data_IF_698487213423
#
_entry.id   IF_698487213423
#
_cell.length_a   1.000
_cell.length_b   1.000
_cell.length_c   1.000
_cell.angle_alpha   90.00
_cell.angle_beta   90.00
_cell.angle_gamma   90.00
#
_symmetry.space_group_name_H-M   'P 1'
#
loop_
_entity.id
_entity.type
_entity.pdbx_description
1 polymer ?
#
# COMPACT_ATOMS: atom_id res chain seq x y z
N UNK A 1 0.06 14.94 1.48
CA UNK A 1 0.47 16.21 3.11
C UNK A 1 1.23 15.60 3.76
N UNK A 2 1.04 14.07 4.45
CA UNK A 2 2.03 13.53 5.29
C UNK A 2 3.55 14.07 5.43
N UNK A 3 3.97 13.49 3.77
CA UNK A 3 5.45 13.45 3.42
C UNK A 3 5.79 14.98 3.42
N UNK A 4 4.93 15.84 3.30
CA UNK A 4 5.48 17.23 2.89
C UNK A 4 5.42 17.82 4.67
N UNK A 5 4.95 17.18 5.57
CA UNK A 5 4.78 17.71 7.05
C UNK A 5 6.05 17.04 7.28
N UNK A 6 6.40 15.92 7.37
CA UNK A 6 8.00 15.45 7.40
C UNK A 6 8.98 15.95 7.07
N UNK A 7 9.02 16.75 5.89
CA UNK A 7 10.14 17.23 5.39
C UNK A 7 10.11 18.52 6.13
N UNK A 8 8.95 19.24 6.20
CA UNK A 8 9.25 20.29 7.43
C UNK A 8 9.29 20.63 8.93
N UNK A 9 9.17 19.46 9.13
CA UNK A 9 9.59 19.17 10.82
C UNK A 9 10.43 19.95 11.18
N UNK A 10 12.05 20.22 10.88
CA UNK A 10 13.25 20.88 11.57
C UNK A 10 12.66 22.89 11.28
N UNK A 11 12.03 22.93 9.92
CA UNK A 11 11.62 23.97 9.72
C UNK A 11 10.28 24.46 11.10
N UNK A 12 9.51 23.80 11.09
CA UNK A 12 8.49 24.00 12.21
C UNK A 12 8.94 24.36 13.32
N UNK A 13 9.62 23.19 13.77
CA UNK A 13 10.01 23.38 15.39
C UNK A 13 11.11 24.34 15.46
N UNK A 14 12.15 25.04 14.22
CA UNK A 14 12.45 26.26 14.56
C UNK A 14 11.80 27.57 14.63
N UNK A 15 10.07 27.71 13.62
CA UNK A 15 10.05 28.58 13.80
C UNK A 15 8.89 28.48 15.16
N UNK A 16 8.49 27.30 15.81
CA UNK A 16 8.05 27.66 17.45
C UNK A 16 9.10 27.80 18.41
N UNK A 17 10.28 27.56 18.44
CA UNK A 17 11.42 27.71 18.98
C UNK A 17 11.47 29.74 19.29
N UNK A 18 12.05 30.12 17.88
CA UNK A 18 11.92 31.93 17.44
C UNK A 18 10.79 32.15 17.81
N UNK A 19 9.45 31.55 17.50
CA UNK A 19 8.80 32.42 18.08
C UNK A 19 8.34 32.84 19.81
N UNK A 20 8.38 31.55 20.31
CA UNK A 20 9.08 31.11 21.68
C UNK A 20 9.85 32.36 22.28
N UNK A 21 10.98 32.52 21.66
CA UNK A 21 11.82 33.36 22.43
C UNK A 21 11.59 34.55 21.78
N UNK A 22 11.08 34.99 20.61
CA UNK A 22 10.52 36.42 20.58
C UNK A 22 9.56 36.51 21.88
N UNK A 23 8.52 35.75 21.85
CA UNK A 23 7.61 36.22 22.71
C UNK A 23 7.87 36.37 24.03
N UNK A 24 8.92 35.91 24.25
CA UNK A 24 9.25 35.98 25.63
C UNK A 24 10.03 37.16 26.05
N UNK A 25 10.88 37.71 24.45
CA UNK A 25 11.82 38.89 24.78
C UNK A 25 10.77 40.27 25.02
N UNK A 26 9.69 40.07 24.40
CA UNK A 26 8.63 41.18 24.42
C UNK A 26 8.18 40.94 25.39
N UNK A 27 7.79 39.97 26.57
CA UNK A 27 7.11 40.51 27.52
C UNK A 27 7.54 40.04 28.83
N UNK A 28 9.20 40.39 28.70
CA UNK A 28 10.16 40.26 30.10
C UNK A 28 9.93 41.82 30.59
N UNK A 29 9.96 41.84 31.94
CA UNK A 29 9.58 43.12 32.63
C UNK A 29 11.46 43.64 32.13
N UNK A 30 11.80 44.83 32.25
CA UNK A 30 12.98 45.41 32.13
C UNK A 30 13.05 45.70 33.38
N UNK A 31 12.93 45.78 34.20
CA UNK A 31 12.99 45.93 36.21
C UNK A 31 13.26 44.68 36.80
N UNK A 32 12.40 43.24 36.70
CA UNK A 32 12.85 42.24 37.54
C UNK A 32 13.47 41.52 36.42
N UNK A 33 13.22 41.04 35.18
CA UNK A 33 13.63 40.35 34.26
C UNK A 33 12.67 38.90 33.95
N UNK A 34 11.63 38.72 34.87
CA UNK A 34 10.45 37.92 34.79
C UNK A 34 9.94 38.39 33.74
N UNK A 35 8.77 37.11 33.09
CA UNK A 35 7.86 37.21 32.60
C UNK A 35 6.62 37.94 32.90
N UNK A 36 5.62 39.04 32.25
CA UNK A 36 4.43 39.80 32.84
C UNK A 36 3.10 39.17 33.34
N UNK A 37 2.75 39.27 34.32
CA UNK A 37 1.89 38.21 34.40
C UNK A 37 0.52 38.49 33.86
N UNK A 38 0.18 39.20 33.07
CA UNK A 38 -0.54 39.32 31.84
C UNK A 38 -0.32 38.81 30.41
N UNK A 39 0.81 38.21 30.03
CA UNK A 39 1.31 37.60 29.05
C UNK A 39 0.56 36.64 29.00
N UNK A 40 0.28 36.22 27.72
CA UNK A 40 -0.06 34.64 27.41
C UNK A 40 0.14 34.32 25.99
N UNK A 41 0.62 33.11 26.25
CA UNK A 41 2.07 32.80 26.03
C UNK A 41 1.19 31.70 24.09
N UNK A 42 1.88 32.31 22.87
CA UNK A 42 1.27 32.02 21.94
C UNK A 42 0.74 30.45 21.52
N UNK A 43 -0.19 30.60 20.78
CA UNK A 43 -1.52 29.44 20.76
C UNK A 43 -0.36 28.07 20.43
N UNK A 44 0.75 28.63 19.34
CA UNK A 44 1.87 27.72 18.06
C UNK A 44 2.64 26.89 19.41
N UNK A 45 2.84 27.67 20.41
CA UNK A 45 4.08 27.50 21.54
C UNK A 45 3.49 27.00 22.52
N UNK A 46 2.47 26.45 22.66
CA UNK A 46 1.61 25.60 23.55
C UNK A 46 1.85 23.86 23.26
N UNK A 47 2.08 23.41 24.54
CA UNK A 47 2.81 22.12 23.89
C UNK A 47 1.27 21.24 23.39
N UNK A 48 0.09 21.39 24.00
CA UNK A 48 -1.19 20.57 23.25
C UNK A 48 -1.41 20.83 21.58
N UNK A 49 -0.13 21.90 20.96
CA UNK A 49 -0.55 22.07 20.52
C UNK A 49 0.40 21.67 19.12
N UNK A 50 1.64 20.93 20.01
CA UNK A 50 2.47 20.29 19.18
C UNK A 50 2.66 19.16 19.01
N UNK A 51 3.22 18.40 17.68
CA UNK A 51 3.53 16.74 17.70
C UNK A 51 4.77 16.63 18.34
N UNK A 52 4.04 15.79 19.66
CA UNK A 52 5.25 14.99 20.29
C UNK A 52 6.57 14.61 19.27
N UNK A 53 7.57 14.00 19.81
CA UNK A 53 8.59 12.76 18.95
C UNK A 53 7.54 11.38 18.78
N UNK A 54 6.71 10.87 19.62
CA UNK A 54 6.24 9.59 19.27
C UNK A 54 4.84 10.09 18.10
N UNK A 55 4.40 11.20 18.23
CA UNK A 55 3.17 11.69 16.77
C UNK A 55 4.60 11.60 15.20
N UNK A 56 5.54 11.73 15.58
CA UNK A 56 6.43 12.23 14.15
C UNK A 56 6.77 10.67 13.96
N UNK A 57 7.12 9.88 14.76
CA UNK A 57 7.15 8.98 14.27
C UNK A 57 6.45 7.50 13.49
N UNK A 58 5.42 7.81 14.45
CA UNK A 58 3.90 7.28 13.83
C UNK A 58 3.67 8.25 12.53
N UNK A 59 3.61 9.45 11.95
CA UNK A 59 3.65 9.89 10.82
C UNK A 59 4.43 9.82 9.89
N UNK A 60 5.72 9.00 10.31
CA UNK A 60 6.69 8.66 9.42
C UNK A 60 6.32 7.08 9.10
N UNK A 61 5.92 6.22 10.07
CA UNK A 61 4.98 4.82 9.84
C UNK A 61 3.94 4.97 8.59
N UNK A 62 2.89 5.76 9.31
CA UNK A 62 1.92 6.07 8.44
C UNK A 62 2.21 6.18 6.96
N UNK A 63 3.43 7.22 6.97
CA UNK A 63 3.78 7.98 5.22
C UNK A 63 4.49 6.62 4.68
N UNK A 64 5.12 5.67 5.04
CA UNK A 64 5.46 4.45 4.81
C UNK A 64 4.45 3.66 4.28
N UNK A 65 3.55 2.85 5.04
CA UNK A 65 2.82 1.91 4.94
C UNK A 65 1.30 2.79 3.51
N UNK A 66 1.06 3.86 4.01
CA UNK A 66 0.54 4.51 2.67
C UNK A 66 0.97 4.73 1.34
N UNK A 67 2.88 4.83 1.12
CA UNK A 67 3.91 4.49 0.50
C UNK A 67 3.39 2.83 -0.43
N UNK A 68 3.20 1.93 0.23
CA UNK A 68 2.52 0.32 -0.20
C UNK A 68 1.21 0.25 -1.10
N UNK A 69 0.48 1.34 -0.61
CA UNK A 69 -0.56 1.40 -1.13
C UNK A 69 -0.81 2.43 -2.56
N UNK A 70 0.63 3.00 -2.25
CA UNK A 70 0.38 3.90 -3.45
C UNK A 70 1.22 3.17 -4.94
N UNK A 71 2.19 2.71 -4.40
CA UNK A 71 2.86 1.34 -5.55
C UNK A 71 1.68 0.42 -6.07
N UNK A 72 1.04 -0.09 -4.74
CA UNK A 72 0.59 -1.41 -5.43
C UNK A 72 -1.11 -0.79 -6.61
N UNK A 73 -1.37 0.62 -6.03
CA UNK A 73 -2.43 1.10 -6.97
C UNK A 73 -1.93 1.49 -8.12
N UNK A 74 -0.60 2.33 -8.42
CA UNK A 74 -0.11 2.83 -9.52
C UNK A 74 0.30 1.58 -10.34
N UNK A 75 0.57 0.37 -10.22
CA UNK A 75 0.86 -0.62 -10.74
C UNK A 75 -0.74 -1.39 -11.28
N UNK A 76 -1.20 -1.46 -10.57
CA UNK A 76 -2.72 -2.14 -10.99
C UNK A 76 -3.34 -1.24 -11.57
N UNK A 77 -3.85 0.33 -11.73
CA UNK A 77 -4.14 0.91 -12.42
C UNK A 77 -3.86 0.70 -13.86
N UNK A 78 -2.41 -0.04 -14.39
CA UNK A 78 -2.61 -0.04 -15.85
C UNK A 78 -1.88 0.94 -16.22
N UNK A 79 -1.13 1.27 -17.30
CA UNK A 79 -1.10 2.29 -18.55
C UNK A 79 -1.88 1.83 -19.77
N UNK A 80 -2.63 -0.04 -19.93
CA UNK A 80 -2.91 -0.08 -20.80
C UNK A 80 -1.67 -0.82 -22.37
N UNK A 81 -0.53 -0.90 -21.92
CA UNK A 81 0.75 -0.73 -22.69
C UNK A 81 1.41 -1.69 -22.46
N UNK A 82 1.13 -2.72 -23.60
CA UNK A 82 2.21 -3.89 -23.82
C UNK A 82 3.68 -3.58 -23.96
N UNK A 83 4.56 -4.60 -23.41
CA UNK A 83 6.05 -4.01 -23.30
C UNK A 83 6.72 -5.23 -23.29
N UNK A 84 7.85 -5.45 -24.06
CA UNK A 84 8.68 -6.23 -24.02
C UNK A 84 9.75 -6.10 -22.48
N UNK A 85 9.72 -7.50 -22.06
CA UNK A 85 10.78 -7.24 -21.01
C UNK A 85 11.67 -8.01 -21.09
N UNK A 86 13.07 -7.82 -20.28
CA UNK A 86 14.28 -8.67 -20.17
C UNK A 86 13.74 -10.54 -20.42
N UNK A 87 14.28 -10.82 -21.25
CA UNK A 87 13.86 -12.34 -21.84
C UNK A 87 12.97 -12.65 -22.55
N UNK A 88 11.92 -11.59 -23.38
CA UNK A 88 11.28 -11.89 -24.29
C UNK A 88 9.74 -11.57 -23.98
N UNK A 89 9.41 -11.77 -22.56
CA UNK A 89 8.10 -11.52 -22.09
C UNK A 89 7.51 -10.12 -22.27
N UNK A 90 6.64 -10.31 -22.91
CA UNK A 90 5.49 -9.24 -23.27
C UNK A 90 4.74 -8.96 -22.06
N UNK A 91 4.41 -8.09 -21.42
CA UNK A 91 3.30 -8.05 -20.66
C UNK A 91 3.11 -6.46 -20.26
N UNK A 92 1.60 -6.25 -19.82
CA UNK A 92 1.07 -5.18 -19.50
C UNK A 92 0.73 -5.50 -18.24
N UNK A 93 0.98 -3.91 -17.32
CA UNK A 93 0.28 -3.72 -15.81
C UNK A 93 -1.29 -3.49 -15.88
N UNK A 94 -2.02 -4.11 -14.64
CA UNK A 94 -2.73 -3.36 -14.37
C UNK A 94 -3.92 -4.87 -15.03
N UNK A 95 -3.01 -5.89 -15.02
CA UNK A 95 -4.09 -7.21 -15.48
C UNK A 95 -4.77 -7.91 -14.43
N UNK A 96 -6.17 -8.46 -15.05
CA UNK A 96 -7.10 -9.07 -13.78
C UNK A 96 -6.43 -10.05 -12.88
N UNK A 97 -5.43 -10.89 -13.07
CA UNK A 97 -4.43 -11.71 -12.59
C UNK A 97 -3.75 -10.84 -11.30
N UNK A 98 -3.46 -9.78 -11.24
CA UNK A 98 -2.47 -8.70 -10.42
C UNK A 98 -3.67 -8.48 -9.58
N UNK A 99 -4.74 -8.46 -9.47
CA UNK A 99 -5.30 -8.48 -8.26
C UNK A 99 -5.42 -9.28 -7.44
N UNK A 100 -5.52 -10.23 -7.39
CA UNK A 100 -5.52 -11.02 -5.89
C UNK A 100 -4.17 -10.69 -5.16
N UNK A 101 -3.08 -10.85 -5.98
CA UNK A 101 -1.57 -10.37 -5.68
C UNK A 101 -1.62 -9.10 -4.80
N UNK A 102 -2.43 -8.19 -5.36
CA UNK A 102 -2.19 -6.88 -4.50
C UNK A 102 -2.78 -6.82 -3.13
N UNK A 103 -4.02 -7.74 -3.22
CA UNK A 103 -4.73 -8.02 -1.99
C UNK A 103 -3.41 -8.52 -0.90
N UNK A 104 -2.93 -9.71 -1.12
CA UNK A 104 -2.44 -10.54 -0.23
C UNK A 104 -0.95 -9.87 -0.01
N UNK A 105 -0.42 -8.91 -0.77
CA UNK A 105 0.69 -7.98 -0.88
C UNK A 105 0.13 -6.77 0.49
N UNK A 106 -1.05 -6.57 0.36
CA UNK A 106 -1.39 -5.24 1.02
C UNK A 106 -1.76 -5.48 2.73
N UNK A 107 -2.41 -6.76 2.23
CA UNK A 107 -2.83 -7.65 3.53
C UNK A 107 -1.42 -8.35 4.45
N UNK A 108 -0.53 -8.82 3.75
CA UNK A 108 0.67 -9.04 4.37
C UNK A 108 0.95 -7.70 5.19
N UNK A 109 1.68 -6.79 3.94
CA UNK A 109 2.06 -5.14 4.70
C UNK A 109 1.31 -5.19 6.28
N UNK A 110 0.10 -5.04 6.08
CA UNK A 110 -0.52 -4.60 7.19
C UNK A 110 -0.77 -5.86 8.42
N UNK A 111 -0.89 -6.95 8.47
CA UNK A 111 -0.55 -7.81 9.58
C UNK A 111 1.01 -7.29 10.11
N UNK A 112 2.06 -7.00 9.08
CA UNK A 112 3.61 -6.66 9.95
C UNK A 112 3.40 -5.78 10.43
N UNK A 113 2.34 -4.36 9.89
CA UNK A 113 1.92 -3.34 10.68
C UNK A 113 1.33 -3.21 12.05
N UNK A 114 0.77 -4.21 11.89
CA UNK A 114 -0.20 -4.71 13.49
C UNK A 114 1.11 -5.10 14.43
N UNK A 115 1.56 -5.65 14.58
CA UNK A 115 2.89 -6.01 14.89
C UNK A 115 3.86 -4.76 15.47
N UNK A 116 4.56 -3.95 14.41
CA UNK A 116 5.18 -3.03 14.44
C UNK A 116 4.19 -1.54 15.37
N UNK A 117 3.29 -1.34 15.18
CA UNK A 117 1.98 -0.56 15.57
C UNK A 117 1.81 -1.09 17.50
N UNK A 118 2.44 -2.14 18.03
CA UNK A 118 1.94 -2.36 19.67
C UNK A 118 3.74 -2.34 19.85
N UNK A 119 4.31 -1.98 19.42
CA UNK A 119 6.08 -1.58 19.78
C UNK A 119 5.62 -0.20 20.15
N UNK A 120 4.92 0.63 19.31
CA UNK A 120 5.32 2.20 19.21
C UNK A 120 4.52 3.12 20.89
N UNK A 121 5.13 3.42 21.63
CA UNK A 121 4.61 4.11 22.52
C UNK A 121 3.48 4.75 22.38
N UNK A 122 2.07 5.01 22.75
CA UNK A 122 1.24 6.36 22.90
C UNK A 122 0.13 5.99 21.23
N UNK A 123 0.49 4.90 20.30
CA UNK A 123 -0.09 5.28 19.50
C UNK A 123 -1.13 4.28 19.16
N UNK A 124 -2.12 4.64 20.12
CA UNK A 124 -3.18 4.03 19.97
C UNK A 124 -4.11 4.41 18.60
N UNK A 125 -4.28 5.36 18.17
CA UNK A 125 -5.03 5.69 16.99
C UNK A 125 -3.99 5.35 16.18
N UNK A 126 -3.20 4.59 15.55
CA UNK A 126 -2.41 4.32 14.66
C UNK A 126 -2.76 2.61 14.53
N UNK A 127 -2.57 2.28 15.81
CA UNK A 127 -2.66 0.85 15.97
C UNK A 127 -4.16 0.46 15.43
N UNK A 128 -5.08 1.12 16.31
CA UNK A 128 -6.82 1.22 15.72
C UNK A 128 -7.00 1.26 14.32
N UNK A 129 -6.04 2.41 13.47
CA UNK A 129 -6.17 2.56 12.18
C UNK A 129 -5.68 1.41 11.06
N UNK A 130 -4.02 0.55 11.69
CA UNK A 130 -3.99 -0.15 10.87
C UNK A 130 -5.06 -1.49 11.12
N UNK A 131 -5.81 -1.47 12.06
CA UNK A 131 -6.62 -2.84 12.34
C UNK A 131 -7.85 -2.25 11.24
N UNK A 132 -7.94 -1.05 11.09
CA UNK A 132 -9.44 -1.19 10.20
C UNK A 132 -9.13 -1.42 9.17
N UNK A 133 -7.70 -0.36 8.58
CA UNK A 133 -7.39 -0.79 7.47
C UNK A 133 -7.37 -2.29 6.43
N UNK A 134 -7.08 -3.40 7.37
CA UNK A 134 -7.06 -4.19 7.31
C UNK A 134 -8.22 -5.34 7.36
N UNK A 135 -9.43 -4.78 7.96
CA UNK A 135 -10.62 -5.22 7.89
C UNK A 135 -11.65 -4.93 6.98
N UNK A 136 -10.84 -3.37 6.39
CA UNK A 136 -11.65 -3.25 4.99
C UNK A 136 -11.07 -3.86 4.08
N UNK A 137 -9.57 -4.41 3.99
CA UNK A 137 -9.12 -4.43 2.97
C UNK A 137 -9.19 -5.83 2.36
N UNK A 138 -9.47 -6.61 3.84
CA UNK A 138 -9.91 -8.18 3.90
C UNK A 138 -11.54 -8.14 3.02
N UNK A 139 -12.21 -7.47 3.96
CA UNK A 139 -13.93 -7.58 3.47
C UNK A 139 -14.00 -7.17 2.01
N UNK A 140 -12.76 -6.27 1.09
CA UNK A 140 -13.44 -6.45 -0.38
C UNK A 140 -12.74 -7.93 -1.07
N UNK A 141 -11.41 -8.25 -0.28
CA UNK A 141 -11.04 -9.55 -0.65
C UNK A 141 -11.87 -10.91 -0.59
N UNK A 142 -12.43 -10.46 0.19
CA UNK A 142 -13.39 -11.98 0.27
C UNK A 142 -14.41 -11.71 -0.97
N UNK A 143 -15.12 -10.53 -1.17
CA UNK A 143 -15.83 -10.70 -2.26
C UNK A 143 -15.45 -10.38 -3.55
N UNK A 144 -14.06 -10.96 -3.22
CA UNK A 144 -13.49 -11.39 -5.08
C UNK A 144 -13.80 -12.99 -5.20
N UNK A 145 -14.21 -13.66 -4.30
CA UNK A 145 -15.87 -14.78 -4.25
C UNK A 145 -16.59 -14.86 -5.14
N UNK A 146 -17.41 -13.67 -5.10
CA UNK A 146 -18.68 -13.09 -5.56
C UNK A 146 -17.93 -12.79 -7.45
N UNK A 147 -16.89 -13.04 -7.85
CA UNK A 147 -16.54 -12.80 -9.30
C UNK A 147 -15.05 -13.50 -9.93
N UNK A 148 -15.44 -14.72 -10.17
CA UNK A 148 -14.48 -15.47 -10.27
C UNK A 148 -13.53 -15.22 -11.30
N UNK A 149 -13.38 -14.30 -11.90
CA UNK A 149 -12.46 -14.09 -12.80
C UNK A 149 -11.31 -13.74 -12.63
N UNK A 150 -11.08 -13.31 -11.30
CA UNK A 150 -10.18 -13.06 -10.87
C UNK A 150 -9.41 -14.23 -10.45
N UNK A 151 -9.72 -15.53 -10.09
CA UNK A 151 -9.08 -16.19 -9.80
C UNK A 151 -8.79 -17.50 -10.96
N UNK A 152 -10.18 -17.12 -12.24
CA UNK A 152 -9.82 -17.63 -13.57
C UNK A 152 -8.37 -17.24 -14.67
N UNK A 153 -8.10 -16.03 -14.03
CA UNK A 153 -7.39 -15.41 -14.86
C UNK A 153 -5.86 -15.67 -14.02
N UNK A 154 -5.54 -15.78 -12.83
CA UNK A 154 -4.82 -16.60 -12.34
C UNK A 154 -4.60 -17.23 -12.21
N UNK A 155 -4.93 -18.36 -12.86
CA UNK A 155 -5.26 -20.03 -12.41
C UNK A 155 -4.65 -20.22 -13.87
N UNK A 156 -4.66 -19.15 -15.02
CA UNK A 156 -4.62 -19.46 -16.43
C UNK A 156 -3.50 -18.88 -16.59
N UNK A 157 -2.69 -18.19 -15.95
CA UNK A 157 -1.32 -17.37 -15.90
C UNK A 157 -0.32 -18.24 -16.05
N UNK A 158 0.25 -18.64 -17.68
CA UNK A 158 1.28 -19.34 -17.73
C UNK A 158 2.36 -19.61 -16.53
N UNK A 159 2.87 -18.87 -15.63
CA UNK A 159 3.91 -18.85 -14.82
C UNK A 159 3.17 -18.89 -13.61
N UNK A 160 2.09 -18.92 -13.21
CA UNK A 160 1.65 -19.41 -11.77
C UNK A 160 0.25 -19.95 -11.88
N UNK A 161 -0.49 -20.84 -12.49
CA UNK A 161 -1.56 -21.92 -12.32
C UNK A 161 -1.61 -22.00 -11.54
N UNK A 162 -2.20 -23.30 -10.85
CA UNK A 162 -2.61 -23.88 -10.01
C UNK A 162 -1.53 -23.87 -8.93
N UNK A 163 -0.45 -23.20 -9.10
CA UNK A 163 0.98 -23.42 -7.98
C UNK A 163 1.17 -22.23 -7.13
N UNK A 164 0.66 -21.34 -7.64
CA UNK A 164 0.55 -20.07 -6.61
C UNK A 164 -0.69 -20.17 -5.91
N UNK A 165 -1.85 -20.44 -5.85
CA UNK A 165 -3.01 -21.26 -4.75
C UNK A 165 -2.44 -21.57 -4.11
N UNK A 166 -1.62 -22.92 -4.12
CA UNK A 166 -0.98 -24.27 -3.54
C UNK A 166 -0.14 -23.96 -2.42
N UNK A 167 0.85 -22.79 -3.03
CA UNK A 167 1.96 -22.09 -2.24
C UNK A 167 2.01 -21.17 -1.52
N UNK A 168 0.69 -19.69 -1.72
CA UNK A 168 0.08 -19.10 -1.00
C UNK A 168 -0.75 -19.25 0.20
N UNK A 169 -1.61 -20.55 -0.32
CA UNK A 169 -2.86 -20.76 0.88
C UNK A 169 -2.91 -21.99 1.22
N UNK A 170 -1.36 -22.56 1.20
CA UNK A 170 -0.81 -24.05 1.50
C UNK A 170 -1.12 -24.34 2.98
N UNK A 171 -1.47 -23.77 3.74
CA UNK A 171 -2.44 -23.64 5.11
C UNK A 171 -4.07 -23.47 5.35
N UNK A 172 -4.21 -23.66 3.67
CA UNK A 172 -6.06 -23.13 3.77
C UNK A 172 -6.23 -24.22 2.80
N UNK A 173 -5.67 -25.07 2.87
CA UNK A 173 -6.41 -26.39 1.45
C UNK A 173 -7.85 -26.29 1.41
N UNK A 174 -8.98 -25.74 1.83
CA UNK A 174 -10.24 -25.55 1.59
C UNK A 174 -10.38 -24.39 0.65
N UNK A 175 -9.74 -23.09 1.03
CA UNK A 175 -9.79 -22.20 -0.68
C UNK A 175 -9.59 -22.96 -1.31
N UNK A 176 -8.47 -23.23 -1.83
CA UNK A 176 -7.68 -23.64 -2.75
C UNK A 176 -8.80 -24.80 -3.79
N UNK A 177 -9.33 -25.95 -3.35
CA UNK A 177 -10.18 -26.82 -3.30
C UNK A 177 -11.60 -26.05 -4.26
N UNK A 178 -12.27 -24.35 -3.34
CA UNK A 178 -13.13 -23.42 -3.62
C UNK A 178 -12.90 -22.86 -4.86
N UNK A 179 -11.93 -22.83 -4.96
CA UNK A 179 -11.38 -21.93 -6.03
C UNK A 179 -11.00 -22.83 -7.43
N UNK A 180 -10.63 -23.80 -7.50
CA UNK A 180 -10.82 -25.25 -8.17
C UNK A 180 -12.04 -25.45 -8.63
N UNK A 181 -12.86 -25.23 -8.10
CA UNK A 181 -14.60 -25.45 -8.17
C UNK A 181 -14.73 -24.08 -9.08
N UNK A 182 -14.32 -23.20 -8.14
CA UNK A 182 -14.61 -21.99 -8.97
C UNK A 182 -15.00 -21.60 -10.60
N UNK A 183 -13.39 -21.95 -10.66
CA UNK A 183 -12.63 -21.71 -11.97
C UNK A 183 -13.51 -22.75 -12.86
N UNK A 184 -13.36 -24.41 -12.63
CA UNK A 184 -14.45 -25.31 -13.41
C UNK A 184 -15.52 -24.76 -13.42
N UNK A 185 -16.49 -24.53 -12.77
CA UNK A 185 -17.66 -23.49 -12.72
C UNK A 185 -17.79 -23.16 -14.20
N UNK A 186 -16.68 -21.73 -13.99
CA UNK A 186 -16.89 -20.62 -14.77
C UNK A 186 -16.78 -21.80 -16.27
N UNK A 187 -15.46 -22.50 -16.32
CA UNK A 187 -15.26 -22.80 -17.83
C UNK A 187 -16.46 -23.78 -18.34
N UNK A 188 -17.25 -24.41 -17.78
CA UNK A 188 -18.36 -25.20 -18.19
C UNK A 188 -19.48 -24.90 -17.51
N UNK A 189 -19.97 -23.29 -17.58
CA UNK A 189 -20.76 -22.55 -17.93
C UNK A 189 -20.71 -21.75 -19.44
N UNK A 190 -19.60 -21.16 -19.14
CA UNK A 190 -19.30 -19.64 -19.77
C UNK A 190 -18.68 -20.09 -21.01
N UNK A 191 -17.90 -21.16 -21.37
CA UNK A 191 -16.77 -20.71 -22.17
C UNK A 191 -16.56 -22.58 -22.53
N UNK A 192 -16.96 -23.84 -22.49
CA UNK A 192 -17.17 -24.61 -22.43
C UNK A 192 -17.66 -25.04 -24.20
N UNK A 193 -18.56 -24.52 -24.31
CA UNK A 193 -19.45 -24.30 -25.86
C UNK A 193 -19.27 -23.21 -26.58
N UNK A 194 -18.04 -22.24 -26.75
CA UNK A 194 -17.34 -21.52 -27.41
C UNK A 194 -16.57 -22.04 -28.63
N UNK A 195 -16.85 -21.48 -29.65
CA UNK A 195 -16.22 -21.73 -30.51
C UNK A 195 -14.52 -21.16 -31.02
N UNK A 196 -13.35 -21.80 -30.79
CA UNK A 196 -12.21 -20.98 -30.70
C UNK A 196 -11.83 -20.55 -31.77
N UNK A 197 -12.25 -19.17 -32.38
CA UNK A 197 -11.68 -18.25 -33.42
C UNK A 197 -10.00 -17.89 -32.89
N UNK A 198 -9.32 -18.23 -33.68
CA UNK A 198 -7.98 -18.21 -33.87
C UNK A 198 -7.80 -16.87 -34.63
N UNK A 199 -7.87 -15.82 -33.84
CA UNK A 199 -7.15 -14.41 -34.86
C UNK A 199 -5.67 -14.53 -34.95
N UNK A 200 -5.29 -13.60 -35.84
CA UNK A 200 -4.06 -13.78 -36.78
C UNK A 200 -3.44 -13.17 -35.89
N UNK A 201 -1.88 -13.49 -35.09
CA UNK A 201 -1.12 -12.80 -34.49
C UNK A 201 -1.02 -11.68 -34.56
N UNK A 202 -1.01 -10.39 -34.46
CA UNK A 202 -0.35 -8.91 -34.86
C UNK A 202 0.76 -9.03 -34.26
N UNK A 203 1.66 -9.34 -35.16
CA UNK A 203 3.25 -8.34 -35.03
C UNK A 203 3.14 -7.30 -34.92
N UNK A 204 2.43 -6.57 -34.09
CA UNK A 204 2.58 -4.62 -33.62
C UNK A 204 4.17 -4.80 -32.70
N UNK A 205 4.84 -3.84 -33.75
CA UNK A 205 6.08 -3.79 -32.41
C UNK A 205 6.06 -2.84 -31.37
N UNK A 206 5.50 -3.90 -30.57
CA UNK A 206 5.90 -3.63 -28.73
C UNK A 206 6.85 -2.77 -28.81
N UNK A 207 6.33 -2.13 -28.19
CA UNK A 207 7.67 -0.48 -26.74
C UNK A 207 8.76 -1.47 -26.13
N UNK A 208 9.71 -1.00 -26.48
CA UNK A 208 10.99 -1.21 -25.12
C UNK A 208 10.60 -0.56 -24.07
N UNK A 209 10.46 -0.94 -22.82
CA UNK A 209 10.97 0.42 -21.50
C UNK A 209 11.39 0.06 -21.02
N UNK A 210 12.67 1.28 -20.99
CA UNK A 210 13.39 1.41 -19.92
C UNK A 210 12.85 1.16 -18.40
N UNK A 211 13.46 0.37 -17.55
CA UNK A 211 12.55 -0.18 -16.39
C UNK A 211 13.03 1.36 -15.05
N UNK A 212 11.83 2.05 -15.17
CA UNK A 212 12.21 3.64 -14.76
C UNK A 212 11.93 3.11 -12.90
N UNK A 213 11.27 2.16 -12.57
CA UNK A 213 10.77 2.00 -11.17
C UNK A 213 10.87 0.66 -10.65
N UNK A 214 11.41 -0.11 -9.92
CA UNK A 214 11.14 -1.10 -9.00
C UNK A 214 10.27 -0.79 -7.71
N UNK A 215 9.62 -1.08 -7.80
CA UNK A 215 8.63 -0.99 -6.10
C UNK A 215 8.24 -2.26 -5.53
N UNK A 216 8.19 -2.08 -4.23
CA UNK A 216 7.69 -3.00 -3.25
C UNK A 216 6.74 -4.47 -3.76
N UNK A 217 5.84 -3.39 -4.40
CA UNK A 217 4.73 -4.79 -4.74
C UNK A 217 5.37 -5.28 -5.90
N UNK A 218 5.88 -4.47 -7.33
CA UNK A 218 6.57 -5.47 -8.31
C UNK A 218 8.25 -6.56 -7.65
N UNK A 219 8.03 -6.62 -6.88
CA UNK A 219 9.34 -7.32 -5.95
C UNK A 219 8.63 -8.75 -5.75
N UNK A 220 7.24 -7.90 -4.97
CA UNK A 220 6.60 -9.48 -4.17
C UNK A 220 6.34 -10.45 -5.17
N UNK A 221 5.92 -10.26 -6.55
CA UNK A 221 5.97 -11.37 -7.89
C UNK A 221 7.25 -11.97 -8.07
N UNK A 222 7.96 -11.34 -7.87
CA UNK A 222 9.35 -12.14 -7.88
C UNK A 222 9.74 -13.35 -6.87
N UNK A 223 9.30 -12.72 -5.95
CA UNK A 223 9.81 -13.80 -4.49
C UNK A 223 8.53 -14.67 -4.84
N UNK A 224 7.13 -14.42 -4.56
CA UNK A 224 5.97 -15.51 -5.20
C UNK A 224 6.10 -16.36 -6.36
N UNK A 225 6.61 -16.00 -7.13
CA UNK A 225 6.83 -17.06 -8.76
C UNK A 225 7.71 -17.83 -9.19
N UNK A 226 8.75 -17.96 -7.67
CA UNK A 226 9.90 -18.96 -8.16
C UNK A 226 10.34 -19.67 -6.31
N UNK A 227 9.18 -20.62 -6.48
CA UNK A 227 9.16 -22.01 -5.11
C UNK A 227 8.32 -22.89 -6.14
#
# INVERSE_FOLDING_TARGET
>A
MIRRAIILRPFIEQLVLKHRQQWEQDNRSKRTGNLRKSAREPRICLEENQLTVNDWVVLEHLAKLLGFYEDAVKTLEGDGQQRKRKGGWVGSYGNVWEVIQGFEFLLEVLEDYKQLASEIPDAEHFRINVNLGWEKLNKYYSRLDETPIYYTALALHPAFRWGYFENEWKDNTKWVMKVKQMVREVWESNYRHLQVVRSPEDDEPVAKRQRKYYNPFQAYFVMGGWR
#
